data_IF_427745497646
#
_entry.id   IF_427745497646
#
_cell.length_a   1.000
_cell.length_b   1.000
_cell.length_c   1.000
_cell.angle_alpha   90.00
_cell.angle_beta   90.00
_cell.angle_gamma   90.00
#
_symmetry.space_group_name_H-M   'P 1'
#
loop_
_entity.id
_entity.type
_entity.pdbx_description
1 polymer ?
#
# COMPACT_ATOMS: atom_id res chain seq x y z
N UNK A 1 -8.18 25.97 12.87
CA UNK A 1 -9.12 27.41 13.38
C UNK A 1 -8.82 28.68 13.35
N UNK A 2 -9.55 28.85 12.43
CA UNK A 2 -9.15 30.26 11.85
C UNK A 2 -8.78 30.66 10.56
N UNK A 3 -8.58 29.92 9.24
CA UNK A 3 -8.24 29.64 8.20
C UNK A 3 -9.12 30.16 7.10
N UNK A 4 -10.54 30.01 7.43
CA UNK A 4 -11.43 29.82 6.27
C UNK A 4 -11.43 28.46 5.55
N UNK A 5 -10.96 27.73 6.48
CA UNK A 5 -10.71 26.20 5.52
C UNK A 5 -11.09 25.21 6.96
N UNK A 6 -11.79 24.10 6.30
CA UNK A 6 -11.83 22.92 7.81
C UNK A 6 -11.26 22.11 8.34
N UNK A 7 -9.83 21.91 7.41
CA UNK A 7 -8.79 21.53 7.07
C UNK A 7 -8.07 21.19 8.18
N UNK A 8 -8.17 21.16 9.51
CA UNK A 8 -7.69 20.64 10.44
C UNK A 8 -7.21 19.34 10.52
N UNK A 9 -7.70 18.34 9.50
CA UNK A 9 -7.50 17.61 9.25
C UNK A 9 -7.24 17.14 7.46
N UNK A 10 -6.34 16.13 6.86
CA UNK A 10 -6.86 15.55 5.80
C UNK A 10 -7.38 14.82 5.41
N UNK A 11 -8.45 14.83 6.51
CA UNK A 11 -9.14 13.47 6.63
C UNK A 11 -10.23 13.36 7.29
N UNK A 12 -11.75 13.01 7.02
CA UNK A 12 -12.40 13.68 7.79
C UNK A 12 -12.76 12.38 9.31
N UNK A 13 -13.92 13.19 10.29
CA UNK A 13 -13.74 12.58 11.26
C UNK A 13 -15.24 11.58 11.11
N UNK A 14 -15.51 10.33 11.33
CA UNK A 14 -16.63 9.72 11.21
C UNK A 14 -17.46 9.71 12.41
N UNK A 15 -17.10 10.55 13.23
CA UNK A 15 -18.00 10.71 14.71
C UNK A 15 -18.70 12.07 14.16
N UNK A 16 -18.04 13.25 13.92
CA UNK A 16 -18.44 14.73 14.85
C UNK A 16 -20.03 14.97 14.28
N UNK A 17 -20.24 14.67 13.22
CA UNK A 17 -21.41 14.77 13.11
C UNK A 17 -22.98 13.95 13.95
N UNK A 18 -22.51 12.93 13.88
CA UNK A 18 -23.15 12.16 14.96
C UNK A 18 -23.30 12.32 16.23
N UNK A 19 -22.41 12.43 17.00
CA UNK A 19 -22.52 13.30 18.18
C UNK A 19 -23.03 14.16 18.49
N UNK A 20 -22.42 15.08 17.21
CA UNK A 20 -23.02 17.12 17.83
C UNK A 20 -24.54 16.57 17.54
N UNK A 21 -25.53 15.93 16.74
CA UNK A 21 -26.59 15.58 16.86
C UNK A 21 -27.19 14.60 18.11
N UNK A 22 -26.69 13.73 18.39
CA UNK A 22 -27.00 12.69 19.61
C UNK A 22 -27.01 14.15 20.72
N UNK A 23 -25.83 14.52 20.94
CA UNK A 23 -25.62 15.86 22.47
C UNK A 23 -26.66 17.15 22.04
N UNK A 24 -27.10 17.24 21.24
CA UNK A 24 -28.33 18.38 20.51
C UNK A 24 -29.76 18.07 21.21
N UNK A 25 -29.82 16.58 21.02
CA UNK A 25 -30.54 16.02 21.58
C UNK A 25 -30.92 15.85 23.06
N UNK A 26 -30.02 15.35 23.58
CA UNK A 26 -29.30 15.61 25.12
C UNK A 26 -30.08 16.52 25.76
N UNK A 27 -29.82 18.34 25.37
CA UNK A 27 -30.21 18.95 25.56
C UNK A 27 -31.51 19.35 25.26
N UNK A 28 -32.31 18.93 24.58
CA UNK A 28 -33.63 18.74 24.47
C UNK A 28 -34.75 17.88 25.45
N UNK A 29 -33.53 17.24 25.79
CA UNK A 29 -34.25 15.79 26.81
C UNK A 29 -33.83 16.41 28.38
N UNK A 30 -32.63 17.09 28.46
CA UNK A 30 -32.54 17.92 29.73
C UNK A 30 -33.14 19.39 30.24
N UNK A 31 -33.44 20.12 29.18
CA UNK A 31 -33.79 21.85 29.16
C UNK A 31 -35.16 21.52 28.43
N UNK A 32 -36.14 21.28 29.08
CA UNK A 32 -37.43 21.72 28.14
C UNK A 32 -37.66 23.19 27.29
N UNK A 33 -37.11 24.06 27.77
CA UNK A 33 -36.67 25.14 26.66
C UNK A 33 -35.02 25.61 26.57
N UNK A 34 -34.43 24.01 26.44
CA UNK A 34 -33.24 23.92 25.91
C UNK A 34 -33.34 24.28 24.56
N UNK A 35 -32.10 25.04 23.79
CA UNK A 35 -31.82 25.32 22.61
C UNK A 35 -30.38 24.78 22.24
N UNK A 36 -30.55 23.76 20.52
CA UNK A 36 -29.47 23.22 20.31
C UNK A 36 -28.84 24.14 18.88
N UNK A 37 -28.39 24.54 18.69
CA UNK A 37 -27.74 24.99 17.02
C UNK A 37 -26.70 24.68 16.41
N UNK A 38 -26.63 23.94 15.40
CA UNK A 38 -25.46 23.12 14.83
C UNK A 38 -25.35 23.48 14.08
N UNK A 39 -23.85 24.15 13.72
CA UNK A 39 -23.29 24.78 12.80
C UNK A 39 -22.69 23.99 11.92
N UNK A 40 -22.73 23.47 10.70
CA UNK A 40 -21.76 22.88 9.95
C UNK A 40 -21.60 22.93 8.26
N UNK A 41 -20.96 22.36 7.97
CA UNK A 41 -19.80 22.76 6.31
C UNK A 41 -21.02 21.34 5.69
N UNK A 42 -20.85 20.34 5.98
CA UNK A 42 -21.23 19.01 5.46
C UNK A 42 -21.62 17.84 6.73
N UNK A 43 -22.79 17.62 6.27
CA UNK A 43 -23.48 16.62 7.59
C UNK A 43 -23.46 15.49 7.16
N UNK A 44 -22.51 14.68 7.41
CA UNK A 44 -22.02 13.35 6.84
C UNK A 44 -22.57 11.93 8.16
N UNK A 45 -24.02 11.60 7.66
CA UNK A 45 -24.82 10.44 8.26
C UNK A 45 -25.18 9.50 7.18
N UNK A 46 -24.00 8.59 7.10
CA UNK A 46 -24.33 7.52 5.77
C UNK A 46 -25.18 5.84 6.61
N UNK A 47 -25.80 5.95 5.71
CA UNK A 47 -26.36 4.55 5.66
C UNK A 47 -27.46 4.70 6.35
N UNK A 48 -27.75 4.15 7.46
CA UNK A 48 -28.93 4.52 8.34
C UNK A 48 -29.28 5.19 9.45
N UNK A 49 -27.83 5.85 9.37
CA UNK A 49 -27.77 6.88 10.59
C UNK A 49 -28.77 8.17 9.83
N UNK A 50 -29.03 8.12 8.54
CA UNK A 50 -29.77 9.29 7.77
C UNK A 50 -30.69 8.84 8.44
N UNK A 51 -31.52 8.44 9.36
CA UNK A 51 -32.98 8.28 9.52
C UNK A 51 -32.74 9.11 11.44
N UNK A 52 -31.72 8.84 12.00
CA UNK A 52 -31.46 9.60 12.74
C UNK A 52 -31.63 10.97 12.83
N UNK A 53 -30.51 11.21 11.89
CA UNK A 53 -30.50 12.63 11.22
C UNK A 53 -31.98 13.40 11.02
N UNK A 54 -32.61 12.65 9.83
CA UNK A 54 -34.12 12.90 10.00
C UNK A 54 -34.73 13.38 10.94
N UNK A 55 -34.65 12.27 12.57
CA UNK A 55 -35.41 12.61 13.94
C UNK A 55 -35.38 13.99 14.10
N UNK A 56 -33.67 13.79 14.16
CA UNK A 56 -33.22 15.39 14.97
C UNK A 56 -33.67 16.60 14.70
N UNK A 57 -34.23 16.45 13.00
CA UNK A 57 -34.34 17.59 11.99
C UNK A 57 -36.16 18.12 12.36
N UNK A 58 -36.92 16.83 13.08
CA UNK A 58 -38.16 17.16 13.71
C UNK A 58 -38.33 18.22 14.83
N UNK A 59 -37.35 17.92 15.64
CA UNK A 59 -37.48 18.76 16.84
C UNK A 59 -37.16 20.31 17.00
N UNK A 60 -38.41 21.25 17.46
CA UNK A 60 -38.60 22.57 16.87
C UNK A 60 -37.45 23.07 17.99
N UNK A 61 -36.78 22.37 18.91
CA UNK A 61 -35.67 23.39 19.19
C UNK A 61 -33.88 23.18 18.65
N UNK A 62 -34.34 22.14 18.00
CA UNK A 62 -32.68 21.57 17.12
C UNK A 62 -33.02 22.77 16.17
N UNK A 63 -32.33 23.57 15.83
CA UNK A 63 -31.19 24.58 14.30
C UNK A 63 -30.41 23.86 14.02
N UNK A 64 -30.74 23.71 12.51
CA UNK A 64 -29.48 23.00 11.77
C UNK A 64 -29.18 24.20 10.90
N UNK A 65 -27.52 24.44 10.62
CA UNK A 65 -27.46 25.33 9.34
C UNK A 65 -25.99 24.92 8.77
N UNK A 66 -25.85 25.15 7.42
CA UNK A 66 -25.11 25.57 7.10
C UNK A 66 -24.09 26.32 7.13
N UNK A 67 -23.04 26.41 7.32
CA UNK A 67 -22.30 27.64 7.77
C UNK A 67 -20.73 27.63 8.12
N UNK A 68 -19.95 28.47 7.70
CA UNK A 68 -18.65 28.28 8.62
C UNK A 68 -18.65 29.58 9.90
N UNK A 69 -18.01 29.39 10.82
CA UNK A 69 -18.17 29.88 12.34
C UNK A 69 -16.50 30.72 11.72
N UNK A 70 -16.85 32.51 11.93
CA UNK A 70 -15.93 33.12 11.79
C UNK A 70 -15.35 33.29 12.39
N UNK A 71 -16.32 33.85 13.96
CA UNK A 71 -15.68 34.34 15.22
C UNK A 71 -16.43 33.56 16.38
N UNK A 72 -15.61 33.52 17.43
CA UNK A 72 -16.69 33.46 18.58
C UNK A 72 -15.79 34.51 19.89
N UNK A 73 -17.10 35.20 20.65
CA UNK A 73 -16.58 36.36 21.31
C UNK A 73 -17.46 36.57 22.62
N UNK A 74 -17.17 37.27 23.54
CA UNK A 74 -17.95 36.65 24.83
C UNK A 74 -18.85 38.33 25.03
N UNK A 75 -20.03 37.79 25.15
CA UNK A 75 -21.38 38.57 25.37
C UNK A 75 -21.85 38.75 26.56
N UNK A 76 -21.21 39.29 27.70
CA UNK A 76 -21.81 39.32 28.98
C UNK A 76 -21.07 37.69 29.85
N UNK A 77 -22.50 36.72 30.24
CA UNK A 77 -22.02 35.67 30.71
C UNK A 77 -22.41 34.52 29.89
N UNK A 78 -22.64 35.26 28.41
CA UNK A 78 -22.87 34.13 27.33
C UNK A 78 -21.26 34.47 26.45
N UNK A 79 -21.95 33.79 25.14
CA UNK A 79 -21.29 34.06 24.26
C UNK A 79 -21.80 34.25 22.80
N UNK A 80 -21.05 34.86 22.33
CA UNK A 80 -21.83 35.25 20.14
C UNK A 80 -20.98 34.48 19.94
N UNK A 81 -21.38 33.99 18.47
CA UNK A 81 -21.02 32.92 17.42
C UNK A 81 -21.54 34.14 15.94
N UNK A 82 -20.83 33.94 15.09
CA UNK A 82 -20.92 34.59 14.53
C UNK A 82 -20.28 33.96 12.98
N UNK A 83 -21.13 33.54 12.27
CA UNK A 83 -21.13 32.35 10.82
C UNK A 83 -21.48 33.20 9.53
N UNK A 84 -20.75 32.75 8.69
CA UNK A 84 -20.66 33.18 7.40
C UNK A 84 -21.27 31.81 6.30
N UNK A 85 -21.36 31.77 5.28
CA UNK A 85 -21.58 30.75 4.26
C UNK A 85 -23.11 30.28 4.63
N UNK A 86 -23.55 31.08 4.94
CA UNK A 86 -25.00 30.25 5.46
C UNK A 86 -26.12 30.29 4.59
N UNK A 87 -26.89 28.87 4.67
CA UNK A 87 -28.03 28.91 3.33
C UNK A 87 -28.71 29.96 3.22
N UNK A 88 -28.85 30.83 3.95
CA UNK A 88 -29.74 32.40 3.49
C UNK A 88 -29.05 33.70 3.29
N UNK A 89 -27.32 33.00 2.62
CA UNK A 89 -27.02 33.76 1.83
C UNK A 89 -26.48 35.25 2.99
N UNK A 90 -26.99 35.87 4.10
CA UNK A 90 -26.25 36.65 5.13
C UNK A 90 -25.75 35.79 6.18
N UNK A 91 -24.40 36.37 6.53
CA UNK A 91 -24.05 36.53 8.35
C UNK A 91 -24.90 35.91 9.03
N UNK A 92 -24.93 35.46 9.81
CA UNK A 92 -25.73 35.13 10.97
C UNK A 92 -25.24 35.17 12.26
N UNK A 93 -25.55 36.00 13.29
CA UNK A 93 -25.18 35.75 14.79
C UNK A 93 -26.06 35.09 15.84
N UNK A 94 -25.69 34.18 16.42
CA UNK A 94 -26.31 33.41 17.34
C UNK A 94 -25.98 33.65 18.92
N UNK A 95 -26.72 34.19 19.51
CA UNK A 95 -26.18 34.40 20.88
C UNK A 95 -26.29 32.58 21.73
N UNK A 96 -25.17 32.26 22.55
CA UNK A 96 -25.36 31.18 23.08
C UNK A 96 -24.68 31.16 24.39
N UNK A 97 -25.50 30.04 25.52
CA UNK A 97 -24.79 30.13 26.54
C UNK A 97 -23.39 29.20 26.70
N UNK A 98 -23.24 28.52 26.07
CA UNK A 98 -22.12 27.42 25.76
C UNK A 98 -21.98 27.47 24.48
N UNK A 99 -20.68 27.06 23.91
CA UNK A 99 -19.85 27.00 22.19
C UNK A 99 -19.53 25.64 22.91
N UNK A 100 -20.16 24.42 22.15
CA UNK A 100 -18.90 22.90 21.92
C UNK A 100 -18.81 23.12 20.18
N UNK A 101 -17.28 22.74 20.50
CA UNK A 101 -16.37 22.18 19.09
C UNK A 101 -16.66 20.97 18.90
N UNK A 102 -17.08 20.69 18.21
CA UNK A 102 -17.29 19.40 17.53
C UNK A 102 -15.83 18.51 16.99
N UNK A 103 -15.01 18.33 17.24
CA UNK A 103 -13.39 18.11 17.14
C UNK A 103 -13.10 16.36 16.89
N UNK A 104 -12.46 16.35 15.86
CA UNK A 104 -11.95 15.21 15.31
C UNK A 104 -11.37 14.10 16.25
N UNK A 105 -11.04 13.05 15.52
CA UNK A 105 -10.17 12.00 16.13
C UNK A 105 -9.02 12.34 15.86
N UNK A 106 -7.76 11.60 16.56
CA UNK A 106 -6.89 11.61 16.17
C UNK A 106 -6.07 9.92 16.86
N UNK A 107 -5.34 9.46 16.59
CA UNK A 107 -4.81 8.23 17.42
C UNK A 107 -4.07 8.45 18.16
N UNK A 108 -3.75 6.93 19.40
CA UNK A 108 -3.17 7.34 20.30
C UNK A 108 -1.71 7.30 20.19
N UNK A 109 -1.21 6.68 18.81
CA UNK A 109 0.44 6.14 18.58
C UNK A 109 0.82 7.76 17.75
N UNK A 110 0.09 9.03 17.40
CA UNK A 110 0.69 10.06 16.78
C UNK A 110 2.02 10.34 17.05
N UNK A 111 2.24 10.48 18.33
CA UNK A 111 3.16 10.96 19.30
C UNK A 111 3.67 10.18 19.51
N UNK A 112 4.00 9.16 19.90
CA UNK A 112 4.30 8.01 20.74
C UNK A 112 4.08 6.68 20.27
N UNK A 113 5.52 5.90 19.96
CA UNK A 113 5.13 4.64 19.41
C UNK A 113 4.31 3.88 21.50
N UNK A 114 3.85 2.63 20.47
CA UNK A 114 2.71 2.20 21.39
C UNK A 114 3.52 0.63 21.91
N UNK A 115 3.85 0.14 20.96
CA UNK A 115 4.36 -1.31 20.72
C UNK A 115 5.84 -1.21 21.09
N UNK A 116 6.84 -0.34 21.32
CA UNK A 116 7.88 -1.02 21.91
C UNK A 116 8.98 -1.74 21.18
N UNK A 117 8.51 -1.82 20.45
CA UNK A 117 9.32 -3.25 19.56
C UNK A 117 10.67 -2.76 19.21
N UNK A 118 11.73 -3.58 19.55
CA UNK A 118 12.97 -3.73 19.97
C UNK A 118 14.05 -4.13 18.48
N UNK A 119 13.37 -4.73 17.57
CA UNK A 119 13.68 -4.44 15.92
C UNK A 119 13.87 -4.25 15.27
N UNK A 120 15.00 -4.17 13.68
CA UNK A 120 15.42 -3.32 12.86
C UNK A 120 14.53 -2.20 12.06
N UNK A 121 13.36 -2.70 12.13
CA UNK A 121 12.12 -1.73 11.53
C UNK A 121 11.17 -0.77 12.43
N UNK A 122 12.40 -0.32 13.82
CA UNK A 122 11.96 0.38 14.55
C UNK A 122 10.41 0.18 15.61
N UNK A 123 10.31 1.06 16.64
CA UNK A 123 9.54 0.76 17.64
C UNK A 123 7.52 0.83 17.49
N UNK A 124 7.41 1.68 16.21
CA UNK A 124 6.06 2.29 16.34
C UNK A 124 5.40 1.22 15.06
N UNK A 125 4.85 1.29 15.01
CA UNK A 125 4.00 1.28 13.34
C UNK A 125 4.78 2.19 12.12
N UNK A 126 4.97 1.45 10.85
CA UNK A 126 5.55 1.76 10.09
C UNK A 126 5.05 2.64 8.94
N UNK A 127 3.80 2.68 9.11
CA UNK A 127 2.77 3.09 8.66
C UNK A 127 1.89 4.06 8.24
N UNK A 128 1.73 4.52 9.83
CA UNK A 128 1.86 5.95 10.05
C UNK A 128 1.36 7.00 9.57
N UNK A 129 2.63 7.42 9.17
CA UNK A 129 2.81 8.19 7.79
C UNK A 129 2.16 8.41 6.53
N UNK A 130 2.10 6.75 6.32
CA UNK A 130 1.23 6.47 5.00
C UNK A 130 -0.33 6.60 4.98
N UNK A 131 -0.76 6.05 6.42
CA UNK A 131 -2.14 6.54 6.48
C UNK A 131 -2.36 7.41 7.89
N UNK A 132 -1.88 8.56 7.21
CA UNK A 132 -2.44 10.40 7.80
C UNK A 132 -2.49 9.34 9.28
N UNK A 133 -1.12 9.35 10.20
CA UNK A 133 -0.85 8.92 11.07
C UNK A 133 -1.86 7.29 11.87
N UNK A 134 -2.76 7.53 11.09
CA UNK A 134 -3.71 5.96 11.69
C UNK A 134 -2.78 4.33 11.13
N UNK A 135 -2.73 3.45 11.91
CA UNK A 135 -2.32 2.22 11.61
C UNK A 135 -3.18 1.15 10.80
N UNK A 136 -2.14 1.01 9.56
CA UNK A 136 -3.38 0.41 8.35
C UNK A 136 -2.26 -0.98 7.80
N UNK A 137 -2.37 -1.51 6.70
CA UNK A 137 -1.23 -2.33 5.96
C UNK A 137 -1.56 -1.98 4.46
N UNK A 138 -2.87 -2.65 3.88
CA UNK A 138 -2.53 -2.27 2.30
C UNK A 138 -4.37 -2.57 2.03
N UNK A 139 -5.01 -1.35 1.93
CA UNK A 139 -6.34 -1.24 1.85
C UNK A 139 -7.07 -2.13 1.41
N UNK A 140 -6.70 -3.05 0.25
CA UNK A 140 -7.58 -3.55 -0.39
C UNK A 140 -7.63 -5.12 -0.12
N UNK A 141 -6.34 -5.27 0.14
CA UNK A 141 -6.29 -6.93 0.22
C UNK A 141 -5.91 -7.01 1.46
N UNK A 142 -5.16 -6.38 2.29
CA UNK A 142 -5.78 -6.83 3.79
C UNK A 142 -5.61 -5.95 4.73
N UNK A 143 -6.71 -5.52 4.98
CA UNK A 143 -7.49 -4.14 5.88
C UNK A 143 -7.34 -4.53 7.03
N UNK A 144 -7.68 -5.57 7.92
CA UNK A 144 -7.74 -6.08 9.28
C UNK A 144 -5.85 -6.53 9.53
N UNK A 145 -4.78 -6.23 8.64
CA UNK A 145 -3.46 -6.22 8.72
C UNK A 145 -2.84 -5.10 9.45
N UNK A 146 -1.71 -5.35 10.06
CA UNK A 146 -0.55 -4.26 9.94
C UNK A 146 0.29 -4.46 9.12
N UNK A 147 1.64 -3.67 8.90
CA UNK A 147 2.85 -3.83 8.16
C UNK A 147 3.81 -4.77 9.23
N UNK A 148 3.43 -4.78 10.68
CA UNK A 148 4.01 -5.72 11.44
C UNK A 148 3.30 -6.85 11.67
N UNK A 149 4.09 -8.29 10.91
CA UNK A 149 3.51 -9.23 10.92
C UNK A 149 3.16 -10.30 12.46
N UNK A 150 1.97 -10.66 12.37
CA UNK A 150 1.70 -11.05 13.55
C UNK A 150 1.19 -10.09 14.69
N UNK A 151 1.26 -8.69 14.36
CA UNK A 151 0.19 -7.74 15.24
C UNK A 151 -0.93 -6.78 14.39
N UNK A 152 -1.87 -6.88 15.30
CA UNK A 152 -2.84 -6.45 14.55
C UNK A 152 -3.60 -5.20 15.48
N UNK A 153 -4.57 -4.17 14.77
CA UNK A 153 -4.97 -3.01 15.48
C UNK A 153 -6.31 -2.74 15.15
N UNK A 154 -6.75 -2.47 16.23
CA UNK A 154 -8.46 -2.37 16.30
C UNK A 154 -8.94 -1.43 16.97
N UNK A 155 -10.23 -0.82 16.38
CA UNK A 155 -10.82 0.48 16.20
C UNK A 155 -9.66 1.68 15.86
N UNK A 156 -10.35 2.97 17.02
CA UNK A 156 -9.87 4.26 16.55
C UNK A 156 -8.51 4.61 16.32
N UNK A 157 -7.49 3.29 16.58
CA UNK A 157 -5.98 3.63 16.16
C UNK A 157 -5.73 3.40 14.99
N UNK A 158 -7.12 2.53 13.83
CA UNK A 158 -7.03 2.51 12.09
C UNK A 158 -7.46 3.68 11.26
N UNK A 159 -8.29 3.89 12.40
CA UNK A 159 -9.39 5.54 11.56
C UNK A 159 -9.74 5.71 12.51
N UNK A 160 -10.65 6.97 12.32
CA UNK A 160 -12.07 7.27 13.60
C UNK A 160 -12.91 6.42 12.98
N UNK A 161 -13.41 6.19 14.01
CA UNK A 161 -14.50 4.64 14.17
C UNK A 161 -15.43 5.44 15.20
N UNK A 162 -16.97 4.87 14.37
CA UNK A 162 -18.10 4.76 15.75
C UNK A 162 -17.38 3.63 16.59
N UNK A 163 -18.66 3.49 17.91
CA UNK A 163 -18.47 2.39 18.27
C UNK A 163 -18.81 1.15 17.30
N UNK A 164 -19.84 1.02 16.56
CA UNK A 164 -20.48 -0.39 15.90
C UNK A 164 -18.78 -0.35 14.99
N UNK A 165 -18.79 0.24 14.47
CA UNK A 165 -17.39 0.34 13.29
C UNK A 165 -16.36 -0.58 14.22
N UNK A 166 -16.05 -0.30 15.90
CA UNK A 166 -14.80 -0.41 16.07
C UNK A 166 -15.37 -2.03 16.58
N UNK A 167 -16.09 -2.63 17.27
CA UNK A 167 -16.82 -3.58 17.65
C UNK A 167 -16.08 -4.30 16.09
N UNK A 168 -16.97 -4.74 14.97
CA UNK A 168 -16.64 -5.16 13.71
C UNK A 168 -15.41 -5.00 13.48
N UNK A 169 -14.52 -4.51 13.71
CA UNK A 169 -13.11 -3.53 13.28
C UNK A 169 -12.06 -4.90 14.68
N UNK A 170 -12.84 -5.04 15.34
CA UNK A 170 -11.91 -6.04 16.74
C UNK A 170 -12.12 -7.52 16.44
N UNK A 171 -13.88 -7.89 15.68
CA UNK A 171 -14.12 -8.75 15.53
C UNK A 171 -12.89 -9.51 14.10
N UNK A 172 -12.71 -8.60 12.97
CA UNK A 172 -11.75 -8.88 12.18
C UNK A 172 -10.44 -9.05 12.23
N UNK A 173 -9.96 -8.03 13.69
CA UNK A 173 -8.58 -7.89 13.89
C UNK A 173 -8.34 -9.41 14.67
N UNK A 174 -9.28 -9.93 15.51
CA UNK A 174 -9.66 -11.12 16.14
C UNK A 174 -9.32 -12.76 15.19
N UNK A 175 -10.19 -12.62 14.24
CA UNK A 175 -9.99 -13.44 13.25
C UNK A 175 -8.64 -13.63 12.27
N UNK A 176 -8.30 -12.41 12.16
CA UNK A 176 -6.55 -12.42 11.90
C UNK A 176 -5.68 -12.82 12.63
N UNK A 177 -5.39 -12.63 14.11
CA UNK A 177 -4.86 -13.09 14.84
C UNK A 177 -4.99 -15.09 15.43
N UNK A 178 -6.35 -15.02 15.28
CA UNK A 178 -6.37 -16.78 15.04
C UNK A 178 -5.99 -17.58 13.76
N UNK A 179 -6.47 -16.50 12.87
CA UNK A 179 -5.65 -16.98 11.47
C UNK A 179 -3.81 -17.44 11.47
N UNK A 180 -3.27 -16.42 12.08
CA UNK A 180 -2.06 -16.35 12.10
C UNK A 180 -1.51 -17.22 13.10
N UNK A 181 -1.88 -17.56 14.71
CA UNK A 181 -1.54 -18.53 15.23
C UNK A 181 -1.87 -19.99 14.69
N UNK A 182 -2.83 -20.60 13.61
CA UNK A 182 -3.29 -21.10 12.86
C UNK A 182 -2.04 -21.46 11.95
N UNK A 183 -1.30 -20.39 11.11
CA UNK A 183 -0.46 -20.56 10.28
C UNK A 183 0.99 -20.69 11.12
N UNK A 184 0.76 -20.66 12.38
CA UNK A 184 2.24 -20.40 12.98
C UNK A 184 1.94 -22.17 13.12
N UNK A 185 1.27 -22.54 13.66
CA UNK A 185 1.26 -23.73 14.01
C UNK A 185 1.68 -25.04 12.76
N UNK A 186 0.86 -24.38 12.16
CA UNK A 186 1.36 -25.36 10.67
C UNK A 186 2.73 -24.95 9.98
N UNK A 187 3.39 -24.39 10.42
CA UNK A 187 4.70 -23.57 9.83
C UNK A 187 4.05 -22.97 8.37
N UNK A 188 3.14 -22.32 8.05
CA UNK A 188 2.85 -21.74 6.84
C UNK A 188 2.97 -20.10 7.33
N UNK A 189 3.11 -19.63 5.88
CA UNK A 189 2.75 -18.34 6.14
C UNK A 189 1.45 -17.49 5.94
N UNK A 190 0.97 -16.36 6.85
CA UNK A 190 -0.38 -15.65 6.30
C UNK A 190 0.12 -14.89 5.18
N UNK A 191 -0.80 -13.85 4.86
CA UNK A 191 -1.02 -13.04 3.91
C UNK A 191 0.56 -12.32 3.38
N UNK A 192 0.85 -11.61 1.93
CA UNK A 192 0.04 -12.00 0.95
C UNK A 192 0.35 -13.72 0.51
N UNK A 193 1.63 -14.43 0.61
CA UNK A 193 1.36 -15.71 0.25
C UNK A 193 1.03 -16.72 1.49
N UNK A 194 -0.22 -17.05 1.97
CA UNK A 194 -0.86 -17.82 2.51
C UNK A 194 -0.49 -19.07 2.15
N UNK A 195 -0.17 -20.03 3.30
CA UNK A 195 0.00 -21.51 2.81
C UNK A 195 1.23 -22.03 2.77
N UNK A 196 2.29 -20.79 2.07
CA UNK A 196 3.96 -21.40 1.77
C UNK A 196 4.12 -21.97 2.71
N UNK A 197 5.29 -23.03 2.51
CA UNK A 197 6.40 -23.39 3.61
C UNK A 197 7.93 -23.54 3.51
N UNK A 198 7.83 -22.54 3.08
CA UNK A 198 9.23 -22.31 2.35
C UNK A 198 10.25 -21.24 3.06
N UNK A 199 11.17 -20.96 3.85
CA UNK A 199 11.61 -19.86 3.99
C UNK A 199 13.04 -19.64 3.58
N UNK A 200 13.70 -18.34 3.76
CA UNK A 200 15.21 -18.10 3.23
C UNK A 200 15.91 -19.53 3.87
N UNK A 201 16.79 -20.07 2.95
CA UNK A 201 17.58 -20.33 3.38
C UNK A 201 18.92 -20.06 2.79
N UNK A 202 20.05 -20.02 3.64
CA UNK A 202 21.13 -19.28 3.44
C UNK A 202 22.21 -20.01 3.33
N UNK A 203 23.27 -19.78 2.17
CA UNK A 203 24.60 -20.13 1.97
C UNK A 203 26.08 -19.40 2.75
N UNK A 204 25.56 -19.21 4.33
CA UNK A 204 26.43 -18.03 4.84
C UNK A 204 28.57 -18.33 4.75
N UNK A 205 28.54 -19.31 4.41
CA UNK A 205 29.69 -19.43 3.60
C UNK A 205 30.21 -18.20 3.06
N UNK A 206 29.70 -17.62 2.19
CA UNK A 206 29.53 -16.91 0.73
C UNK A 206 28.94 -15.68 1.21
N UNK A 207 28.84 -15.32 2.48
CA UNK A 207 28.27 -14.21 2.96
C UNK A 207 29.51 -13.01 3.24
N UNK A 208 29.27 -12.09 2.92
CA UNK A 208 30.45 -10.72 2.87
C UNK A 208 29.79 -9.64 3.40
N UNK A 209 28.66 -10.01 4.73
CA UNK A 209 28.23 -9.02 5.53
C UNK A 209 28.03 -7.62 5.19
N UNK A 210 27.19 -7.39 3.75
CA UNK A 210 27.20 -6.40 3.27
C UNK A 210 25.59 -5.47 3.87
N UNK A 211 24.83 -6.28 4.53
CA UNK A 211 23.75 -5.96 5.36
C UNK A 211 22.60 -5.49 4.32
N UNK A 212 22.99 -5.92 3.18
CA UNK A 212 21.49 -5.45 2.01
C UNK A 212 19.89 -6.31 2.26
N UNK A 213 20.02 -7.64 2.78
CA UNK A 213 19.48 -8.17 2.88
C UNK A 213 18.65 -8.00 4.35
N UNK A 214 19.68 -7.39 5.30
CA UNK A 214 19.05 -6.66 6.70
C UNK A 214 18.34 -5.23 6.39
N UNK A 215 18.65 -4.67 5.44
CA UNK A 215 18.13 -3.54 5.47
C UNK A 215 16.88 -3.56 4.38
N UNK A 216 16.66 -4.16 3.54
CA UNK A 216 15.61 -3.89 2.48
C UNK A 216 14.86 -4.83 2.73
N UNK A 217 14.77 -6.23 3.70
CA UNK A 217 13.45 -6.24 4.78
C UNK A 217 12.47 -5.95 5.06
N UNK A 218 11.42 -5.53 4.26
CA UNK A 218 10.34 -4.52 5.33
C UNK A 218 9.90 -5.08 6.50
N UNK A 219 9.51 -6.60 6.86
CA UNK A 219 9.06 -6.86 8.40
C UNK A 219 10.13 -6.86 8.89
N UNK A 220 11.07 -6.69 8.75
CA UNK A 220 12.28 -7.22 10.13
C UNK A 220 12.41 -8.79 10.46
N UNK A 221 12.30 -9.16 9.43
CA UNK A 221 12.52 -11.09 9.62
C UNK A 221 14.23 -11.05 9.54
N UNK A 222 15.23 -10.43 9.47
CA UNK A 222 16.28 -10.50 9.53
C UNK A 222 16.87 -9.33 9.86
N UNK A 223 17.66 -9.64 11.17
CA UNK A 223 18.29 -8.61 12.10
C UNK A 223 19.68 -9.21 11.97
N UNK A 224 20.47 -7.91 12.58
CA UNK A 224 22.50 -8.44 12.74
C UNK A 224 22.60 -9.19 13.81
N UNK A 225 23.15 -10.19 13.39
CA UNK A 225 24.59 -10.72 14.47
C UNK A 225 25.19 -10.10 15.33
N UNK A 226 26.10 -10.58 16.44
CA UNK A 226 27.09 -9.43 16.96
C UNK A 226 28.41 -9.37 15.57
N UNK A 227 28.41 -10.42 14.65
CA UNK A 227 29.66 -10.11 13.37
C UNK A 227 28.99 -9.74 12.09
N UNK A 228 27.57 -8.85 12.40
CA UNK A 228 27.00 -8.54 11.02
C UNK A 228 26.69 -9.57 10.10
N UNK A 229 26.34 -10.97 10.47
CA UNK A 229 25.85 -11.84 9.75
C UNK A 229 23.85 -11.47 9.72
N UNK A 230 23.35 -12.03 8.89
CA UNK A 230 22.05 -12.08 9.02
C UNK A 230 21.56 -12.70 10.06
N UNK A 231 20.93 -12.17 11.18
CA UNK A 231 20.19 -13.22 12.12
C UNK A 231 18.76 -13.47 11.36
N UNK A 232 17.81 -14.59 11.56
CA UNK A 232 16.40 -15.00 10.70
C UNK A 232 15.88 -15.04 11.84
N UNK A 233 14.60 -14.73 11.84
CA UNK A 233 13.74 -14.65 12.68
C UNK A 233 12.00 -15.10 11.85
N UNK A 234 12.14 -16.28 11.66
CA UNK A 234 11.37 -17.05 10.72
C UNK A 234 9.58 -16.42 11.00
N UNK A 235 9.32 -16.29 11.85
CA UNK A 235 8.05 -15.93 12.13
C UNK A 235 7.64 -14.74 11.91
N UNK A 236 8.23 -13.64 11.97
CA UNK A 236 8.28 -12.50 10.91
C UNK A 236 8.02 -12.12 9.25
N UNK A 237 8.57 -13.53 8.69
CA UNK A 237 9.38 -13.63 6.94
C UNK A 237 8.10 -14.09 6.96
N UNK A 238 7.41 -13.09 5.72
CA UNK A 238 6.29 -13.06 4.76
C UNK A 238 6.39 -13.34 3.48
N UNK A 239 7.82 -14.13 3.35
CA UNK A 239 8.21 -15.26 2.14
C UNK A 239 8.17 -14.40 0.26
N UNK A 240 8.37 -12.79 0.96
CA UNK A 240 8.41 -12.16 -0.77
C UNK A 240 9.45 -12.37 -1.41
N UNK A 241 10.49 -12.73 -0.32
CA UNK A 241 12.18 -12.71 -1.67
C UNK A 241 12.89 -11.56 -1.84
N UNK A 242 12.49 -10.66 -1.01
CA UNK A 242 13.59 -9.45 -1.12
C UNK A 242 14.52 -9.41 -0.53
N UNK A 243 15.06 -10.20 0.33
CA UNK A 243 16.42 -10.67 0.83
C UNK A 243 17.10 -10.98 -0.36
N UNK A 244 16.34 -12.12 -1.02
CA UNK A 244 17.12 -12.80 -2.03
C UNK A 244 17.74 -12.06 -3.31
N UNK A 245 16.47 -10.86 -3.76
CA UNK A 245 16.63 -10.18 -5.10
C UNK A 245 17.92 -8.81 -4.52
N UNK A 246 17.68 -9.08 -3.27
CA UNK A 246 18.90 -7.84 -2.59
C UNK A 246 20.42 -8.06 -2.39
N UNK A 247 20.78 -9.66 -2.31
CA UNK A 247 21.79 -10.62 -2.45
C UNK A 247 22.59 -10.45 -3.71
N UNK A 248 23.74 -9.83 -3.59
CA UNK A 248 24.99 -9.81 -4.62
C UNK A 248 25.62 -10.92 -4.64
N UNK A 249 25.58 -11.71 -3.78
CA UNK A 249 26.07 -13.22 -3.37
C UNK A 249 25.44 -14.01 -3.47
N UNK A 250 24.04 -14.04 -4.56
CA UNK A 250 23.32 -15.15 -4.81
C UNK A 250 23.47 -16.43 -3.77
N UNK A 251 23.25 -15.96 -2.47
CA UNK A 251 23.36 -16.81 -1.37
C UNK A 251 21.89 -17.51 -0.74
N UNK A 252 21.21 -16.57 -1.65
CA UNK A 252 19.89 -16.34 -0.25
C UNK A 252 18.91 -17.11 -1.60
N UNK A 253 18.26 -18.49 -0.56
CA UNK A 253 17.20 -19.10 -1.87
C UNK A 253 15.88 -19.89 -0.69
N UNK A 254 14.98 -19.92 -1.50
CA UNK A 254 14.08 -20.62 -1.05
C UNK A 254 14.02 -22.26 -1.53
N UNK A 255 13.50 -23.18 -0.91
CA UNK A 255 12.77 -24.58 -1.71
C UNK A 255 12.51 -24.76 -2.70
N UNK A 256 11.42 -23.80 -3.26
CA UNK A 256 10.81 -24.34 -4.06
C UNK A 256 11.16 -22.52 -4.73
N UNK A 257 11.89 -21.92 -4.96
CA UNK A 257 11.88 -20.49 -5.41
C UNK A 257 13.26 -19.84 -5.36
N UNK A 258 14.22 -20.45 -5.96
CA UNK A 258 15.44 -20.02 -6.43
C UNK A 258 15.98 -19.30 -7.56
N UNK A 259 17.38 -18.72 -7.17
CA UNK A 259 17.71 -17.77 -8.39
C UNK A 259 18.25 -18.68 -9.57
N UNK A 260 18.80 -19.58 -9.21
CA UNK A 260 18.68 -20.79 -10.12
C UNK A 260 17.53 -21.63 -11.15
N UNK A 261 16.17 -21.45 -10.05
CA UNK A 261 15.14 -22.00 -10.82
C UNK A 261 14.36 -21.01 -11.78
N UNK A 262 14.80 -19.51 -11.66
CA UNK A 262 14.33 -18.36 -12.40
C UNK A 262 15.01 -18.43 -13.65
N UNK A 263 16.46 -18.71 -13.30
CA UNK A 263 17.33 -18.51 -14.17
C UNK A 263 17.09 -19.41 -15.13
N UNK A 264 17.05 -20.92 -15.11
CA UNK A 264 16.56 -21.68 -16.09
C UNK A 264 15.00 -21.39 -16.59
N UNK A 265 14.43 -20.25 -15.84
CA UNK A 265 13.25 -20.51 -16.82
C UNK A 265 13.64 -19.44 -17.92
N UNK A 266 14.13 -18.19 -17.83
CA UNK A 266 14.96 -17.34 -18.52
C UNK A 266 15.56 -17.97 -19.61
N UNK A 267 16.02 -18.82 -19.53
CA UNK A 267 17.22 -19.88 -20.31
C UNK A 267 16.26 -21.01 -21.35
N UNK A 268 15.08 -21.07 -20.40
CA UNK A 268 14.33 -22.39 -21.43
C UNK A 268 13.51 -21.50 -22.88
N UNK A 269 13.35 -19.80 -21.98
CA UNK A 269 12.62 -19.18 -23.11
C UNK A 269 13.38 -19.03 -24.86
N UNK A 270 12.98 -19.75 -26.01
CA UNK A 270 13.44 -19.61 -27.27
C UNK A 270 13.42 -18.03 -27.93
N UNK A 271 14.73 -17.36 -27.98
CA UNK A 271 15.17 -16.27 -28.43
C UNK A 271 15.05 -16.76 -30.43
N UNK A 272 14.22 -16.39 -30.92
CA UNK A 272 14.06 -16.20 -32.33
C UNK A 272 15.52 -16.26 -32.78
N UNK A 273 16.19 -16.71 -34.05
CA UNK A 273 17.57 -16.84 -34.46
C UNK A 273 17.20 -16.48 -35.89
N UNK A 274 17.87 -16.30 -36.51
CA UNK A 274 17.67 -16.72 -38.16
C UNK A 274 18.51 -18.24 -38.67
N UNK A 275 18.54 -18.79 -37.82
CA UNK A 275 18.22 -20.29 -38.57
C UNK A 275 17.14 -20.81 -38.23
N UNK A 276 15.92 -20.50 -37.75
CA UNK A 276 14.45 -20.26 -37.62
C UNK A 276 14.02 -19.32 -38.52
N UNK A 277 13.87 -18.13 -38.78
CA UNK A 277 13.45 -17.15 -39.95
C UNK A 277 14.38 -16.33 -40.50
N UNK A 278 13.83 -16.13 -41.65
CA UNK A 278 14.41 -15.09 -42.45
C UNK A 278 14.45 -13.33 -41.85
N UNK A 279 13.78 -13.20 -40.91
CA UNK A 279 12.98 -11.94 -40.47
C UNK A 279 12.83 -12.66 -38.69
N UNK A 280 14.05 -12.46 -37.91
CA UNK A 280 13.59 -13.09 -36.60
C UNK A 280 12.57 -11.82 -35.79
N UNK A 281 11.80 -12.44 -35.72
CA UNK A 281 10.95 -11.88 -34.04
C UNK A 281 11.70 -11.34 -32.98
N UNK A 282 11.24 -10.67 -32.70
CA UNK A 282 11.47 -9.65 -31.19
C UNK A 282 11.48 -10.82 -30.29
N UNK A 283 12.14 -10.87 -28.78
CA UNK A 283 11.45 -11.57 -28.09
C UNK A 283 11.81 -10.62 -26.82
N UNK A 284 11.13 -10.46 -25.76
CA UNK A 284 11.01 -9.51 -24.95
C UNK A 284 10.41 -10.55 -23.36
N UNK A 285 10.95 -10.16 -22.72
CA UNK A 285 10.53 -10.59 -20.85
C UNK A 285 10.24 -10.05 -20.06
N UNK A 286 9.06 -10.24 -19.80
CA UNK A 286 8.23 -9.29 -18.43
C UNK A 286 8.90 -10.62 -17.19
N UNK A 287 8.89 -9.76 -16.31
CA UNK A 287 9.30 -10.32 -14.92
C UNK A 287 8.07 -10.11 -13.84
N UNK A 288 6.94 -10.31 -13.58
CA UNK A 288 5.63 -9.99 -13.25
C UNK A 288 5.48 -10.42 -11.82
N UNK A 289 5.20 -9.38 -11.08
CA UNK A 289 4.45 -9.62 -9.84
C UNK A 289 3.34 -10.47 -9.83
N UNK A 290 3.43 -11.76 -9.59
CA UNK A 290 2.12 -12.40 -8.74
C UNK A 290 1.08 -11.87 -8.07
N UNK A 291 1.20 -10.51 -7.54
CA UNK A 291 0.29 -9.89 -6.35
C UNK A 291 -0.70 -9.18 -7.61
N UNK A 292 0.11 -7.63 -7.93
CA UNK A 292 -1.62 -6.68 -8.54
C UNK A 292 -1.18 -7.33 -10.11
N UNK A 293 -0.14 -6.82 -10.65
CA UNK A 293 0.22 -7.01 -11.93
C UNK A 293 0.21 -8.38 -12.65
N UNK A 294 0.28 -9.44 -12.35
CA UNK A 294 -0.31 -10.92 -12.86
C UNK A 294 -1.48 -10.80 -12.84
N UNK A 295 -2.61 -11.25 -11.68
CA UNK A 295 -3.83 -11.15 -11.67
C UNK A 295 -4.71 -9.82 -12.72
N UNK A 296 -3.98 -8.55 -12.85
CA UNK A 296 -4.41 -7.31 -13.51
C UNK A 296 -3.94 -7.94 -15.13
N UNK A 297 -2.95 -9.00 -15.49
CA UNK A 297 -2.96 -9.75 -16.75
C UNK A 297 -3.76 -10.57 -17.12
N UNK A 298 -4.34 -11.51 -16.06
CA UNK A 298 -5.07 -12.23 -16.15
C UNK A 298 -6.20 -11.51 -16.06
N UNK A 299 -7.33 -10.73 -15.86
CA UNK A 299 -7.93 -9.31 -15.99
C UNK A 299 -8.39 -9.38 -17.64
N UNK A 300 -7.24 -8.68 -17.90
CA UNK A 300 -6.96 -8.03 -19.38
C UNK A 300 -7.07 -9.53 -20.28
N UNK A 301 -6.47 -10.63 -19.73
CA UNK A 301 -6.63 -11.71 -20.87
C UNK A 301 -8.41 -12.26 -20.71
N UNK A 302 -8.94 -11.97 -19.60
CA UNK A 302 -10.27 -12.52 -19.71
C UNK A 302 -11.27 -11.18 -20.39
N UNK A 303 -10.45 -10.04 -20.76
CA UNK A 303 -11.63 -9.21 -21.60
C UNK A 303 -11.12 -9.23 -22.73
N UNK A 304 -10.35 -10.24 -23.06
CA UNK A 304 -9.82 -10.53 -24.46
C UNK A 304 -8.92 -9.27 -25.00
N UNK A 305 -8.16 -8.45 -23.89
CA UNK A 305 -7.55 -7.58 -24.77
C UNK A 305 -5.73 -8.42 -25.12
N UNK A 306 -5.23 -7.72 -25.89
CA UNK A 306 -4.16 -8.15 -26.60
C UNK A 306 -3.02 -7.82 -26.52
N UNK A 307 -2.09 -8.26 -26.86
CA UNK A 307 -0.68 -7.43 -26.24
C UNK A 307 -0.06 -8.23 -28.13
N UNK A 308 1.27 -7.62 -27.67
CA UNK A 308 2.42 -8.47 -29.11
C UNK A 308 2.87 -9.28 -28.22
N UNK A 309 2.78 -10.73 -29.44
CA UNK A 309 3.13 -12.05 -29.47
C UNK A 309 4.52 -12.28 -29.16
N UNK A 310 5.39 -11.35 -29.06
CA UNK A 310 6.30 -11.97 -29.14
C UNK A 310 7.24 -11.37 -27.33
N UNK A 311 6.20 -10.82 -26.89
CA UNK A 311 6.02 -10.73 -24.92
C UNK A 311 6.09 -12.03 -24.65
N UNK A 312 7.02 -12.45 -23.60
CA UNK A 312 6.95 -13.87 -22.49
C UNK A 312 7.03 -13.51 -21.12
N UNK A 313 6.18 -13.90 -20.24
CA UNK A 313 5.96 -13.58 -19.21
C UNK A 313 6.76 -14.60 -18.16
N UNK A 314 7.26 -14.47 -16.93
CA UNK A 314 7.91 -15.22 -15.89
C UNK A 314 7.20 -14.42 -14.87
N UNK A 315 6.28 -15.09 -13.97
CA UNK A 315 5.98 -14.68 -12.58
C UNK A 315 7.13 -14.46 -11.44
N UNK A 316 7.13 -13.64 -10.58
CA UNK A 316 7.92 -13.95 -9.33
C UNK A 316 7.24 -13.22 -8.33
N UNK A 317 7.53 -13.62 -7.45
CA UNK A 317 6.64 -14.01 -6.25
C UNK A 317 6.26 -11.94 -6.01
N UNK A 318 7.54 -11.36 -6.12
CA UNK A 318 7.39 -10.04 -5.56
C UNK A 318 8.63 -9.31 -6.46
N UNK A 319 8.58 -8.03 -7.11
CA UNK A 319 9.45 -7.44 -7.75
C UNK A 319 10.43 -7.21 -6.86
N UNK A 320 10.09 -7.31 -5.19
CA UNK A 320 11.56 -6.82 -4.31
C UNK A 320 12.48 -8.04 -4.52
N UNK A 321 11.56 -9.56 -5.07
CA UNK A 321 12.47 -10.59 -5.01
C UNK A 321 13.33 -10.84 -6.40
N UNK A 322 13.51 -10.07 -7.17
CA UNK A 322 14.10 -9.76 -8.57
C UNK A 322 15.61 -9.05 -8.58
N UNK A 323 16.52 -10.28 -8.65
CA UNK A 323 17.72 -10.29 -8.65
C UNK A 323 18.39 -9.78 -10.20
N UNK A 324 19.20 -9.11 -10.11
CA UNK A 324 19.29 -8.29 -11.09
C UNK A 324 20.26 -9.68 -12.61
N UNK A 325 21.03 -10.44 -11.81
CA UNK A 325 21.03 -11.86 -12.48
C UNK A 325 19.94 -12.01 -13.54
N UNK A 326 18.51 -12.43 -13.50
CA UNK A 326 17.71 -12.63 -14.38
C UNK A 326 17.24 -11.85 -15.36
N UNK A 327 17.61 -10.42 -15.58
CA UNK A 327 18.02 -9.28 -16.04
C UNK A 327 18.72 -9.74 -17.17
N UNK A 328 19.83 -9.64 -16.76
CA UNK A 328 21.31 -10.06 -17.41
C UNK A 328 21.56 -11.09 -18.54
N UNK A 329 20.89 -12.36 -17.79
CA UNK A 329 21.12 -13.73 -18.13
C UNK A 329 19.63 -13.81 -19.53
N UNK A 330 18.54 -12.81 -19.63
CA UNK A 330 17.55 -12.68 -20.58
C UNK A 330 18.44 -11.70 -21.97
N UNK A 331 19.49 -10.54 -21.56
CA UNK A 331 19.64 -9.49 -22.45
C UNK A 331 20.86 -10.54 -22.66
N UNK A 332 21.96 -11.50 -22.35
CA UNK A 332 23.04 -11.89 -22.93
C UNK A 332 22.63 -13.17 -23.58
N UNK A 333 21.42 -13.44 -23.47
CA UNK A 333 20.83 -15.14 -24.08
C UNK A 333 20.69 -14.30 -25.76
N UNK A 334 19.97 -12.77 -25.89
CA UNK A 334 19.42 -12.27 -27.17
C UNK A 334 18.75 -11.70 -26.95
N UNK A 335 17.91 -11.52 -25.95
CA UNK A 335 16.31 -11.47 -25.63
C UNK A 335 16.37 -9.96 -26.14
N UNK A 336 15.37 -8.96 -26.78
CA UNK A 336 15.63 -7.99 -27.38
C UNK A 336 15.20 -6.66 -26.33
N UNK A 337 14.24 -6.82 -25.44
CA UNK A 337 14.58 -6.21 -23.69
C UNK A 337 13.40 -6.92 -22.47
N UNK A 338 13.88 -6.70 -21.69
CA UNK A 338 13.03 -6.75 -20.56
C UNK A 338 12.57 -5.83 -19.83
N UNK A 339 11.28 -5.99 -19.34
CA UNK A 339 10.61 -5.30 -18.22
C UNK A 339 9.93 -6.06 -17.06
N UNK A 340 9.74 -5.68 -15.96
CA UNK A 340 9.60 -5.20 -14.59
C UNK A 340 8.33 -5.42 -14.95
N UNK A 341 7.03 -5.53 -14.15
CA UNK A 341 5.86 -5.06 -14.04
C UNK A 341 4.96 -5.36 -12.85
N UNK A 342 4.63 -4.23 -11.46
CA UNK A 342 4.58 -4.94 -9.97
C UNK A 342 3.46 -4.01 -9.56
N UNK A 343 2.78 -4.11 -8.18
CA UNK A 343 2.38 -3.25 -7.65
C UNK A 343 2.78 -1.56 -7.35
N UNK A 344 1.73 -0.51 -7.53
CA UNK A 344 2.20 0.57 -7.49
C UNK A 344 2.18 0.88 -6.02
N UNK A 345 3.60 1.46 -5.66
CA UNK A 345 4.24 1.91 -4.65
C UNK A 345 3.86 3.61 -4.55
N UNK A 346 4.45 4.64 -3.21
CA UNK A 346 4.10 5.68 -3.04
C UNK A 346 2.80 5.76 -2.84
N UNK A 347 1.94 6.95 -2.82
CA UNK A 347 1.09 7.89 -2.15
C UNK A 347 -0.07 6.72 -2.75
N UNK A 348 -0.26 5.78 -3.80
CA UNK A 348 -1.11 5.25 -4.08
C UNK A 348 -0.80 4.10 -3.89
N UNK A 349 -0.11 3.65 -2.65
CA UNK A 349 0.12 2.51 -1.83
C UNK A 349 -0.55 0.95 -2.65
N UNK A 350 -0.41 0.43 -3.17
CA UNK A 350 -1.05 -1.01 -3.25
C UNK A 350 0.30 -2.54 -3.25
N UNK A 351 1.59 -2.13 -2.84
CA UNK A 351 2.60 -2.94 -2.79
C UNK A 351 1.86 -3.92 -1.70
N UNK A 352 2.03 -5.25 -2.02
CA UNK A 352 1.36 -6.40 -1.02
C UNK A 352 2.57 -6.63 0.05
N UNK A 353 3.88 -6.30 -0.24
CA UNK A 353 5.46 -6.53 -0.01
C UNK A 353 6.17 -5.28 0.86
N UNK A 354 5.21 -4.09 0.67
CA UNK A 354 5.44 -2.33 1.20
C UNK A 354 6.63 -2.04 0.72
N UNK A 355 7.39 -2.74 0.18
CA UNK A 355 8.34 -2.11 -0.59
C UNK A 355 9.01 -2.48 -1.72
N UNK A 356 8.65 -3.52 -1.95
CA UNK A 356 8.88 -4.76 -3.28
C UNK A 356 9.30 -3.90 -5.07
N UNK A 357 8.08 -3.27 -5.22
CA UNK A 357 8.48 -2.50 -6.44
C UNK A 357 9.21 -0.63 -6.12
N UNK A 358 9.17 -0.60 -5.11
CA UNK A 358 10.24 0.73 -4.91
C UNK A 358 11.43 0.43 -4.81
N UNK A 359 11.63 -1.34 -4.17
CA UNK A 359 13.46 -1.43 -4.03
C UNK A 359 13.76 -1.77 -5.50
N UNK A 360 13.00 -2.25 -6.72
CA UNK A 360 13.10 -3.02 -7.98
C UNK A 360 13.43 -1.74 -8.40
N UNK A 361 12.51 -0.57 -8.43
CA UNK A 361 12.68 0.39 -9.46
C UNK A 361 14.12 1.02 -9.18
N UNK A 362 14.52 1.46 -8.13
CA UNK A 362 15.96 2.12 -7.03
C UNK A 362 16.47 0.90 -8.00
N UNK A 363 16.63 -0.44 -7.87
CA UNK A 363 17.94 -1.44 -8.92
C UNK A 363 17.93 -1.51 -10.16
N UNK A 364 16.18 -1.30 -11.14
CA UNK A 364 16.88 -0.62 -12.17
C UNK A 364 17.28 0.32 -12.82
N UNK A 365 16.58 1.45 -12.02
CA UNK A 365 17.75 2.83 -12.31
C UNK A 365 18.92 2.58 -11.87
N UNK A 366 19.62 1.82 -11.35
CA UNK A 366 21.30 1.11 -11.65
C UNK A 366 21.77 0.43 -12.05
N UNK A 367 20.84 -0.29 -12.78
CA UNK A 367 21.25 -1.29 -14.19
C UNK A 367 21.92 -0.62 -15.05
N UNK A 368 21.84 0.37 -15.62
CA UNK A 368 22.33 1.28 -16.51
C UNK A 368 23.75 0.94 -16.73
N UNK A 369 24.85 1.01 -15.39
CA UNK A 369 26.24 0.90 -15.64
C UNK A 369 26.93 -0.28 -15.91
N UNK A 370 25.75 -1.13 -15.69
CA UNK A 370 26.00 -2.66 -15.91
C UNK A 370 25.51 -3.25 -17.24
N UNK A 371 24.26 -2.88 -18.01
CA UNK A 371 24.36 -2.74 -19.13
C UNK A 371 25.08 -1.78 -20.26
N UNK A 372 26.17 -0.80 -19.75
CA UNK A 372 26.63 -0.08 -20.23
C UNK A 372 28.22 -1.27 -20.69
N UNK A 373 28.32 -1.82 -19.54
CA UNK A 373 29.47 -2.43 -19.70
C UNK A 373 28.85 -4.15 -20.74
N UNK A 374 27.93 -4.11 -21.09
CA UNK A 374 27.47 -5.06 -22.04
C UNK A 374 27.18 -4.41 -23.06
N UNK A 375 27.75 -3.03 -23.76
CA UNK A 375 27.39 -2.48 -24.99
C UNK A 375 25.82 -2.16 -24.98
N UNK A 376 24.63 -2.50 -24.29
CA UNK A 376 23.59 -2.33 -24.21
C UNK A 376 23.09 -0.87 -24.18
N UNK A 377 21.84 -0.48 -24.84
CA UNK A 377 20.95 0.36 -24.32
C UNK A 377 20.25 -0.10 -23.21
N UNK A 378 20.10 1.40 -21.83
CA UNK A 378 19.67 1.20 -20.67
C UNK A 378 17.96 0.85 -21.19
N UNK A 379 17.40 1.31 -22.08
CA UNK A 379 16.36 1.80 -22.64
C UNK A 379 15.35 0.21 -23.19
N UNK A 380 16.59 -1.05 -23.16
CA UNK A 380 16.17 -2.09 -23.42
C UNK A 380 15.24 -2.71 -21.80
N UNK A 381 15.83 -1.83 -20.79
CA UNK A 381 15.17 -2.58 -19.50
C UNK A 381 14.13 -1.71 -19.13
N UNK A 382 13.08 -1.76 -18.76
CA UNK A 382 11.96 -0.86 -18.26
C UNK A 382 11.11 -1.52 -17.07
N UNK A 383 10.43 -0.58 -16.59
CA UNK A 383 9.99 -0.56 -14.99
C UNK A 383 8.43 -0.61 -15.24
N UNK A 384 7.35 -1.05 -14.71
CA UNK A 384 6.06 -0.44 -15.23
C UNK A 384 5.13 -0.65 -13.46
N UNK A 385 4.43 0.01 -13.35
CA UNK A 385 3.63 -0.14 -11.83
C UNK A 385 2.16 0.10 -12.65
N UNK A 386 1.11 -1.40 -11.73
CA UNK A 386 -0.21 -1.36 -12.36
C UNK A 386 -1.06 -1.45 -11.08
N UNK A 387 -1.60 -1.18 -10.46
CA UNK A 387 -2.94 -1.45 -10.02
C UNK A 387 -4.15 -2.74 -10.31
N UNK A 388 -4.34 -3.10 -9.58
CA UNK A 388 -5.36 -4.77 -9.84
C UNK A 388 -6.34 -4.30 -10.89
N UNK A 389 -6.89 -3.49 -10.44
CA UNK A 389 -7.92 -2.41 -11.78
C UNK A 389 -7.41 -1.91 -12.63
N UNK A 390 -6.34 -1.59 -12.93
CA UNK A 390 -5.30 -1.07 -14.11
C UNK A 390 -5.36 -1.75 -15.47
N UNK A 391 -6.13 -2.92 -15.00
CA UNK A 391 -5.83 -3.98 -15.90
C UNK A 391 -5.76 -3.43 -17.88
N UNK A 392 -6.61 -2.60 -18.04
CA UNK A 392 -6.89 -2.00 -19.11
C UNK A 392 -5.79 -1.37 -19.93
N UNK A 393 -5.32 -0.26 -19.11
CA UNK A 393 -3.49 -0.09 -19.80
C UNK A 393 -2.51 -0.86 -20.12
N UNK A 394 -2.24 -1.95 -19.55
CA UNK A 394 -1.38 -3.20 -20.00
C UNK A 394 -0.84 -3.39 -21.56
N UNK A 395 -2.34 -3.12 -22.15
CA UNK A 395 -1.82 -3.67 -23.83
C UNK A 395 -1.22 -2.47 -23.97
N UNK A 396 -1.79 -0.87 -23.77
CA UNK A 396 -0.81 0.40 -24.07
C UNK A 396 0.36 0.20 -23.53
N UNK A 397 0.90 0.16 -22.28
CA UNK A 397 2.01 0.35 -21.90
C UNK A 397 3.16 -0.96 -22.55
N UNK A 398 2.61 -2.41 -22.85
CA UNK A 398 3.25 -3.12 -23.51
C UNK A 398 3.67 -2.53 -25.18
N UNK A 399 2.67 -2.00 -25.87
CA UNK A 399 2.73 -1.55 -27.17
C UNK A 399 3.92 -0.29 -27.02
N UNK A 400 3.79 1.25 -26.16
CA UNK A 400 4.49 1.75 -26.09
C UNK A 400 6.44 1.01 -26.04
N UNK A 401 6.52 0.12 -25.06
CA UNK A 401 7.70 -0.91 -24.86
C UNK A 401 7.99 -1.49 -26.31
N UNK A 402 7.28 -2.02 -26.59
CA UNK A 402 7.55 -2.88 -27.81
C UNK A 402 7.99 -1.57 -28.80
N UNK A 403 7.40 -0.80 -29.00
CA UNK A 403 7.72 0.59 -29.80
C UNK A 403 9.22 0.98 -29.65
N UNK A 404 9.18 1.28 -28.08
CA UNK A 404 10.78 1.07 -28.09
C UNK A 404 11.96 -0.11 -28.12
N UNK A 405 11.45 -1.42 -28.06
CA UNK A 405 12.48 -2.04 -28.32
C UNK A 405 12.76 -1.78 -30.18
N UNK A 406 11.56 -1.62 -31.05
CA UNK A 406 11.55 -2.05 -32.25
C UNK A 406 13.06 -0.63 -32.57
N UNK A 407 12.33 0.48 -31.91
CA UNK A 407 13.57 1.64 -32.53
C UNK A 407 15.01 1.16 -32.23
N UNK A 408 14.74 0.68 -31.24
CA UNK A 408 16.56 0.21 -31.21
C UNK A 408 16.75 -1.03 -31.77
N UNK A 409 16.29 -1.68 -32.31
CA UNK A 409 16.39 -2.75 -33.08
C UNK A 409 16.81 -3.98 -32.29
N UNK A 410 17.45 -5.06 -32.77
CA UNK A 410 17.56 -6.49 -32.58
C UNK A 410 18.67 -6.46 -31.31
N UNK A 411 18.87 -6.96 -30.47
CA UNK A 411 19.97 -6.96 -29.61
C UNK A 411 20.68 -7.67 -30.03
N UNK A 412 22.11 -7.21 -30.13
CA UNK A 412 23.53 -7.49 -30.49
C UNK A 412 23.63 -9.32 -30.16
N UNK A 413 23.40 -9.51 -29.30
CA UNK A 413 23.61 -10.85 -28.23
C UNK A 413 22.91 -11.72 -29.52
N UNK A 414 22.01 -11.64 -30.18
CA UNK A 414 20.48 -12.37 -30.71
C UNK A 414 21.12 -13.11 -32.37
N UNK A 415 21.33 -14.44 -32.21
CA UNK A 415 22.00 -15.14 -33.15
C UNK A 415 23.17 -15.58 -33.54
N UNK A 416 23.60 -16.09 -32.03
CA UNK A 416 25.06 -16.28 -31.59
C UNK A 416 25.40 -17.56 -30.55
#
# INVERSE_FOLDING_TARGET
>A
PGQGNDQDFPYASSVTSLVALKQAGYVREDYADGKAFVIYQHMRTPGLTENFYKTVQQDPGIFLTKGQVVQVSKNGAGLIVNADDTLLGQPIQIKADMVVLATGMVPATKDDPVINLAYRQGPGFRDNAIFNDYADSNYICFPYETQRTGIYAAGGIRRSMTTEESVEDAAGAALKAIQCLESVNRGVSVHPRSGDLTFPDFFFQRCTQCKRCTQECPFGALDDDERGTPKTNPTRCRRCGTCMGACPERIINFANYSIDSVSSMVKAIKVPSTDDFDEPPLRVLGLICENDAYPALDIAALNRLSWNADVRFIPVRCLGSVNVIWIKDALSKGMDGVFLMGCKHGDDYQCHFVKGSELAEIRVKKIGEALSSLALEPERVAHFEVAIDEYDKIPQMLQEFMGTIEGLGPNPFKGF
#
